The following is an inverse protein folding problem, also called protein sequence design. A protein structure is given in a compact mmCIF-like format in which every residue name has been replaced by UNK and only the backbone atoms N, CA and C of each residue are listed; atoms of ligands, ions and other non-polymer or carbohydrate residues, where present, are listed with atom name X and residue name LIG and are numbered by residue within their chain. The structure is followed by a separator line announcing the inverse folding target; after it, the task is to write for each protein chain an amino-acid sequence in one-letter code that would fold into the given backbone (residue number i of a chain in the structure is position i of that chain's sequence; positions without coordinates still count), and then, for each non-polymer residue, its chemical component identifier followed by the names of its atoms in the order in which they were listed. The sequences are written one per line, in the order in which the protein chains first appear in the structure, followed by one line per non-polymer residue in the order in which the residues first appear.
data_IF_029960210524
#
_entry.id   IF_029960210524
#
_cell.length_a   1.000
_cell.length_b   1.000
_cell.length_c   1.000
_cell.angle_alpha   90.00
_cell.angle_beta   90.00
_cell.angle_gamma   90.00
#
_symmetry.space_group_name_H-M   'P 1'
#
loop_
_entity.id
_entity.type
_entity.pdbx_description
1 polymer ?
#
# COMPACT_ATOMS: atom_id res chain seq x y z
N UNK A 1 -21.02 -0.03 -19.23
CA UNK A 1 -21.23 0.57 -17.75
C UNK A 1 -20.33 1.98 -17.76
N UNK A 2 -21.07 3.15 -18.10
CA UNK A 2 -20.70 4.14 -17.71
C UNK A 2 -20.86 4.57 -16.02
N UNK A 3 -19.70 5.35 -15.00
CA UNK A 3 -19.47 5.47 -13.47
C UNK A 3 -19.28 6.57 -13.32
N UNK A 4 -20.67 6.95 -13.18
CA UNK A 4 -21.17 8.44 -12.84
C UNK A 4 -20.91 9.14 -11.42
N UNK A 5 -20.23 7.97 -9.98
CA UNK A 5 -20.18 8.37 -8.90
C UNK A 5 -18.90 8.36 -7.99
N UNK A 6 -18.03 9.21 -9.06
CA UNK A 6 -16.69 8.95 -8.54
C UNK A 6 -16.32 10.50 -7.31
N UNK A 7 -17.38 11.04 -7.16
CA UNK A 7 -17.46 11.69 -5.82
C UNK A 7 -17.76 10.94 -4.43
N UNK A 8 -18.28 9.67 -4.48
CA UNK A 8 -18.19 8.90 -3.56
C UNK A 8 -17.27 8.17 -3.43
N UNK A 9 -16.61 7.16 -4.04
CA UNK A 9 -15.82 6.35 -4.49
C UNK A 9 -14.89 6.29 -5.72
N UNK A 10 -13.75 6.34 -6.39
CA UNK A 10 -13.08 6.02 -7.42
C UNK A 10 -12.62 4.66 -8.02
N UNK A 11 -12.28 4.31 -9.12
CA UNK A 11 -11.41 3.23 -9.49
C UNK A 11 -10.21 3.40 -9.08
N UNK A 12 -9.39 2.74 -8.09
CA UNK A 12 -8.03 2.61 -8.08
C UNK A 12 -7.30 2.45 -9.51
N UNK A 13 -6.24 2.84 -9.95
CA UNK A 13 -5.05 3.09 -10.71
C UNK A 13 -4.92 1.99 -10.32
N UNK A 14 -4.60 1.04 -11.80
CA UNK A 14 -3.68 -0.08 -12.21
C UNK A 14 -2.14 -0.19 -11.14
N UNK A 15 -1.69 0.83 -11.24
CA UNK A 15 -0.19 0.96 -10.22
C UNK A 15 -0.24 0.77 -9.00
N UNK A 16 -1.68 1.78 -8.11
CA UNK A 16 -2.02 1.52 -6.94
C UNK A 16 -2.55 -0.39 -6.40
N UNK A 17 -3.18 -0.92 -7.45
CA UNK A 17 -3.14 -2.26 -7.23
C UNK A 17 -2.42 -3.24 -7.09
N UNK A 18 -0.90 -2.64 -8.36
CA UNK A 18 -0.14 -3.58 -8.63
C UNK A 18 0.89 -3.66 -7.21
N UNK A 19 0.81 -2.26 -6.82
CA UNK A 19 1.81 -1.70 -5.52
C UNK A 19 1.41 -2.55 -4.19
N UNK A 20 -0.17 -2.48 -4.07
CA UNK A 20 -0.90 -3.09 -3.09
C UNK A 20 -0.90 -4.44 -3.22
N UNK A 21 -1.04 -5.41 -4.21
CA UNK A 21 -0.79 -6.61 -4.44
C UNK A 21 0.79 -7.44 -4.00
N UNK A 22 1.56 -6.41 -4.84
CA UNK A 22 2.89 -6.96 -4.06
C UNK A 22 3.26 -6.75 -2.69
N UNK A 23 2.84 -5.88 -2.19
CA UNK A 23 2.99 -5.46 -0.60
C UNK A 23 2.31 -6.72 0.69
N UNK A 24 1.04 -6.69 -0.21
CA UNK A 24 0.24 -7.96 0.72
C UNK A 24 0.42 -9.36 0.51
N UNK A 25 1.34 -9.78 -0.67
CA UNK A 25 1.52 -10.78 -1.23
C UNK A 25 3.33 -11.16 -0.37
N UNK A 26 4.20 -9.79 -0.94
CA UNK A 26 5.86 -10.18 -0.09
C UNK A 26 6.22 -9.42 1.28
N UNK A 27 5.25 -8.68 1.37
CA UNK A 27 5.42 -7.83 2.24
C UNK A 27 4.84 -7.89 3.61
N UNK A 28 4.29 -9.17 3.89
CA UNK A 28 3.01 -8.52 4.94
C UNK A 28 3.28 -9.13 6.72
N UNK A 29 4.96 -8.70 6.74
CA UNK A 29 5.25 -8.59 8.48
C UNK A 29 4.53 -7.43 8.70
N UNK A 30 4.28 -7.59 10.15
CA UNK A 30 3.89 -6.53 11.62
C UNK A 30 5.07 -5.80 11.25
N UNK A 31 4.88 -4.62 11.11
CA UNK A 31 6.05 -3.31 11.32
C UNK A 31 6.61 -3.42 12.63
N UNK A 32 5.32 -3.78 13.85
CA UNK A 32 6.17 -3.49 15.15
C UNK A 32 6.98 -4.46 15.48
N UNK A 33 7.52 -5.56 14.65
CA UNK A 33 8.35 -6.39 15.00
C UNK A 33 9.86 -6.46 14.37
N UNK A 34 10.41 -6.62 15.26
CA UNK A 34 12.12 -6.86 15.00
C UNK A 34 13.25 -7.51 13.70
N UNK A 35 12.18 -8.55 13.44
CA UNK A 35 12.39 -9.46 12.24
C UNK A 35 12.98 -8.81 11.31
N UNK A 36 13.76 -9.49 10.38
CA UNK A 36 13.84 -8.74 9.06
C UNK A 36 12.42 -8.37 8.37
N UNK A 37 11.54 -9.17 8.35
CA UNK A 37 10.29 -9.02 7.31
C UNK A 37 9.54 -7.81 8.24
N UNK A 38 9.56 -7.66 9.32
CA UNK A 38 8.96 -6.68 9.75
C UNK A 38 9.54 -4.98 9.77
N UNK A 39 11.30 -5.45 9.49
CA UNK A 39 11.57 -4.26 9.26
C UNK A 39 11.62 -3.63 7.90
N UNK A 40 11.66 -4.72 7.08
CA UNK A 40 11.13 -4.42 5.52
C UNK A 40 9.98 -3.52 5.84
N UNK A 41 8.80 -4.20 6.31
CA UNK A 41 7.28 -3.25 6.07
C UNK A 41 7.01 -1.85 6.69
N UNK A 42 8.07 -1.61 7.93
CA UNK A 42 8.05 -0.51 8.48
C UNK A 42 9.03 0.50 7.28
N UNK A 43 10.32 -0.04 7.30
CA UNK A 43 11.28 1.12 5.77
C UNK A 43 9.82 1.42 4.62
N UNK A 44 9.40 0.38 4.15
CA UNK A 44 8.16 0.96 3.16
C UNK A 44 7.25 1.92 3.86
N UNK A 45 6.47 1.64 4.89
CA UNK A 45 5.33 2.31 5.52
C UNK A 45 5.86 3.92 5.94
N UNK A 46 6.95 3.92 6.19
CA UNK A 46 7.68 5.00 6.73
C UNK A 46 7.88 5.98 5.18
N UNK A 47 8.44 5.56 4.35
CA UNK A 47 9.00 5.91 3.04
C UNK A 47 7.17 6.25 2.37
N UNK A 48 6.25 5.50 2.37
CA UNK A 48 5.13 6.26 1.58
C UNK A 48 4.44 7.29 3.17
N UNK A 49 4.75 7.39 3.82
CA UNK A 49 4.45 8.37 4.58
C UNK A 49 5.11 9.83 4.25
N UNK A 50 6.55 9.63 3.99
CA UNK A 50 7.29 11.16 3.63
C UNK A 50 6.93 11.55 2.18
N UNK A 51 6.07 10.40 1.51
CA UNK A 51 5.71 10.77 0.00
C UNK A 51 4.73 11.56 0.18
N UNK A 52 3.68 11.01 0.87
CA UNK A 52 2.35 11.60 1.25
C UNK A 52 2.61 13.28 1.56
N UNK A 53 3.29 13.18 2.86
CA UNK A 53 3.47 14.25 3.62
C UNK A 53 3.83 15.53 2.97
#
# INVERSE_FOLDING_TARGET
MIYLDNSATTKPYPEALAAYTEVASKIWGNPSSLHSLGNQATRLLDASRRQIA
#
